data_IF_016283527469
#
_entry.id   IF_016283527469
#
_cell.length_a   1.000
_cell.length_b   1.000
_cell.length_c   1.000
_cell.angle_alpha   90.00
_cell.angle_beta   90.00
_cell.angle_gamma   90.00
#
_symmetry.space_group_name_H-M   'P 1'
#
loop_
_entity.id
_entity.type
_entity.pdbx_description
1 polymer ?
#
# COMPACT_ATOMS: atom_id res chain seq x y z
N UNK A 1 18.15 5.64 -13.71
CA UNK A 1 17.92 6.09 -14.87
C UNK A 1 16.96 4.61 -15.32
N UNK A 2 15.92 4.09 -15.27
CA UNK A 2 15.29 2.85 -15.67
C UNK A 2 14.52 3.12 -16.57
N UNK A 3 15.24 2.74 -17.48
CA UNK A 3 14.80 2.37 -19.11
C UNK A 3 13.52 1.81 -18.83
N UNK A 4 12.47 2.05 -20.10
CA UNK A 4 10.87 1.51 -20.54
C UNK A 4 11.21 0.44 -20.53
N UNK A 5 10.52 -0.60 -19.81
CA UNK A 5 9.98 -2.00 -19.93
C UNK A 5 8.92 -2.30 -20.41
N UNK A 6 8.79 -3.16 -21.52
CA UNK A 6 7.68 -3.60 -21.88
C UNK A 6 6.88 -4.60 -21.13
N UNK A 7 5.99 -4.63 -21.24
CA UNK A 7 4.69 -5.67 -20.68
C UNK A 7 5.37 -7.00 -21.18
N UNK A 8 5.34 -8.04 -20.64
CA UNK A 8 6.04 -9.52 -20.59
C UNK A 8 4.60 -9.82 -21.67
N UNK A 9 3.56 -9.61 -21.74
CA UNK A 9 2.27 -10.01 -22.91
C UNK A 9 2.81 -9.67 -23.89
N UNK A 10 3.66 -8.60 -24.41
CA UNK A 10 3.74 -7.87 -25.80
C UNK A 10 4.80 -8.62 -26.42
N UNK A 11 5.19 -8.64 -27.23
CA UNK A 11 6.35 -8.97 -28.19
C UNK A 11 7.39 -7.09 -28.73
N UNK A 12 8.65 -7.77 -28.59
CA UNK A 12 9.44 -7.18 -28.80
C UNK A 12 9.39 -6.30 -30.30
N UNK A 13 9.44 -6.70 -30.99
CA UNK A 13 8.71 -6.63 -32.53
C UNK A 13 7.41 -5.73 -32.88
N UNK A 14 6.25 -6.09 -31.92
CA UNK A 14 5.39 -5.55 -31.60
C UNK A 14 5.32 -3.96 -30.86
N UNK A 15 6.29 -3.41 -30.33
CA UNK A 15 6.16 -2.67 -29.19
C UNK A 15 7.41 -1.51 -29.67
N UNK A 16 8.31 -2.11 -30.88
CA UNK A 16 9.13 -1.32 -31.62
C UNK A 16 8.14 -0.81 -33.03
N UNK A 17 7.17 -1.82 -33.51
CA UNK A 17 6.02 -1.10 -34.42
C UNK A 17 5.43 0.03 -33.87
N UNK A 18 5.18 0.07 -32.82
CA UNK A 18 4.45 1.33 -32.09
C UNK A 18 4.94 2.50 -32.88
N UNK A 19 4.42 3.25 -33.60
CA UNK A 19 5.00 4.99 -33.53
C UNK A 19 4.10 5.79 -32.37
N UNK A 20 5.11 6.56 -31.86
CA UNK A 20 4.48 7.38 -30.74
C UNK A 20 4.89 8.89 -31.09
N UNK A 21 4.20 9.75 -31.82
CA UNK A 21 4.58 10.75 -31.94
C UNK A 21 4.71 11.56 -30.72
N UNK A 22 5.09 12.67 -30.79
CA UNK A 22 5.62 13.64 -29.36
C UNK A 22 3.94 14.72 -29.32
N UNK A 23 3.55 14.46 -27.83
CA UNK A 23 1.97 15.38 -28.24
C UNK A 23 2.58 16.98 -28.43
N UNK A 24 1.81 17.09 -29.37
CA UNK A 24 1.58 18.63 -29.43
C UNK A 24 0.88 19.52 -28.81
N UNK A 25 1.28 21.15 -28.46
CA UNK A 25 0.68 21.50 -27.78
C UNK A 25 -0.69 22.03 -27.88
N UNK A 26 -1.43 22.41 -29.02
CA UNK A 26 -2.82 21.97 -29.19
C UNK A 26 -3.46 20.58 -28.92
N UNK A 27 -2.73 19.83 -29.00
CA UNK A 27 -3.51 18.59 -27.97
C UNK A 27 -3.37 18.71 -26.64
N UNK A 28 -2.41 18.87 -26.28
CA UNK A 28 -2.09 19.11 -24.60
C UNK A 28 -3.18 20.42 -24.04
N UNK A 29 -3.16 21.24 -25.28
CA UNK A 29 -4.18 22.53 -24.41
C UNK A 29 -6.12 21.81 -24.71
N UNK A 30 -6.10 20.53 -25.52
CA UNK A 30 -7.56 20.11 -25.77
C UNK A 30 -7.63 19.23 -24.52
N UNK A 31 -6.45 18.35 -23.93
CA UNK A 31 -6.94 17.54 -22.64
C UNK A 31 -8.24 18.48 -22.20
N UNK A 32 -9.18 17.17 -21.53
CA UNK A 32 -10.01 17.27 -20.13
C UNK A 32 -9.99 15.98 -19.15
N UNK A 33 -10.13 16.71 -17.83
CA UNK A 33 -10.19 15.64 -16.59
C UNK A 33 -10.61 14.68 -16.71
N UNK A 34 -10.16 13.28 -16.37
CA UNK A 34 -10.97 12.40 -16.70
C UNK A 34 -11.75 12.42 -15.73
N UNK A 35 -12.20 12.45 -15.34
CA UNK A 35 -13.54 12.91 -13.81
C UNK A 35 -14.44 13.42 -15.21
N UNK A 36 -14.25 14.61 -16.00
CA UNK A 36 -15.62 14.79 -16.49
C UNK A 36 -15.63 14.30 -17.78
N UNK A 37 -14.76 13.26 -18.32
CA UNK A 37 -15.33 12.41 -19.93
C UNK A 37 -15.64 11.33 -19.31
N UNK A 38 -14.77 10.41 -18.55
CA UNK A 38 -14.97 9.34 -18.05
C UNK A 38 -15.36 9.09 -16.74
N UNK A 39 -16.11 9.41 -15.78
CA UNK A 39 -16.55 9.69 -14.46
C UNK A 39 -16.72 7.91 -13.55
N UNK A 40 -17.50 7.53 -14.56
CA UNK A 40 -17.71 5.81 -14.06
C UNK A 40 -16.27 4.80 -13.99
N UNK A 41 -15.33 5.37 -14.86
CA UNK A 41 -14.04 4.60 -15.19
C UNK A 41 -13.25 5.38 -13.78
N UNK A 42 -13.34 6.57 -13.84
CA UNK A 42 -12.90 7.06 -11.70
C UNK A 42 -13.33 6.48 -11.18
N UNK A 43 -14.66 6.58 -10.95
CA UNK A 43 -15.17 6.09 -9.59
C UNK A 43 -14.76 4.66 -9.24
N UNK A 44 -14.45 3.42 -10.59
CA UNK A 44 -14.32 2.76 -10.62
C UNK A 44 -12.84 2.09 -9.83
N UNK A 45 -12.36 2.68 -10.05
CA UNK A 45 -10.72 2.99 -9.95
C UNK A 45 -10.24 3.41 -8.77
N UNK A 46 -10.95 4.98 -8.26
CA UNK A 46 -10.97 5.26 -6.97
C UNK A 46 -11.31 4.39 -5.70
N UNK A 47 -12.35 3.65 -6.36
CA UNK A 47 -12.88 2.50 -5.18
C UNK A 47 -11.94 1.00 -4.73
N UNK A 48 -10.70 0.82 -6.02
CA UNK A 48 -10.02 0.01 -6.03
C UNK A 48 -8.69 0.31 -4.60
N UNK A 49 -8.50 1.85 -4.78
CA UNK A 49 -7.89 2.09 -3.77
C UNK A 49 -8.49 2.14 -2.21
N UNK A 50 -7.99 1.45 -1.55
CA UNK A 50 -8.73 0.78 -0.32
C UNK A 50 -8.18 2.71 0.76
N UNK A 51 -8.95 2.78 1.07
CA UNK A 51 -8.84 4.37 2.34
C UNK A 51 -8.13 4.12 2.62
N UNK A 52 -7.18 4.83 2.64
CA UNK A 52 -5.52 5.33 3.45
C UNK A 52 -6.38 5.11 5.19
N UNK A 53 -6.20 3.62 5.27
CA UNK A 53 -6.77 3.45 6.93
C UNK A 53 -5.47 4.15 7.78
N UNK A 54 -5.91 5.03 8.74
CA UNK A 54 -5.06 5.54 9.55
C UNK A 54 -4.34 4.06 10.39
N UNK A 55 -3.10 4.81 10.63
CA UNK A 55 -2.36 3.55 11.45
C UNK A 55 -3.37 2.83 12.64
N UNK A 56 -3.41 1.91 12.70
CA UNK A 56 -3.96 0.89 13.36
C UNK A 56 -3.16 0.44 14.81
N UNK A 57 -1.54 1.02 14.35
CA UNK A 57 -0.69 0.78 15.64
C UNK A 57 -0.28 2.21 16.00
N UNK A 58 -0.15 2.46 17.23
CA UNK A 58 0.65 3.45 17.69
C UNK A 58 2.34 3.08 18.06
N UNK A 59 3.06 3.68 17.45
CA UNK A 59 4.22 3.43 17.82
C UNK A 59 4.69 4.22 19.45
N UNK A 60 5.54 3.80 20.26
CA UNK A 60 5.16 3.97 21.68
C UNK A 60 6.85 3.60 22.17
N UNK A 61 7.68 4.31 22.61
CA UNK A 61 8.58 3.95 23.67
C UNK A 61 8.33 3.49 25.22
N UNK A 62 8.43 2.11 25.27
CA UNK A 62 7.66 1.19 26.42
C UNK A 62 9.43 0.46 27.00
N UNK A 63 9.37 0.08 28.12
CA UNK A 63 9.93 -0.23 28.63
C UNK A 63 9.84 -1.26 28.84
N UNK A 64 10.01 -2.71 28.95
CA UNK A 64 9.78 -4.27 29.76
C UNK A 64 10.96 -5.06 30.44
N UNK A 65 10.60 -5.53 30.83
CA UNK A 65 11.64 -6.08 31.69
C UNK A 65 12.23 -7.24 30.62
N UNK A 66 13.68 -7.78 31.28
CA UNK A 66 14.53 -8.39 30.36
C UNK A 66 13.61 -9.92 30.10
N UNK A 67 13.49 -10.41 31.18
CA UNK A 67 12.61 -11.84 30.98
C UNK A 67 11.59 -11.85 30.16
N UNK A 68 10.59 -11.03 29.91
CA UNK A 68 9.53 -10.60 29.06
C UNK A 68 10.08 -10.78 27.68
N UNK A 69 11.41 -9.79 27.19
CA UNK A 69 11.72 -9.42 25.93
C UNK A 69 12.19 -10.51 25.54
N UNK A 70 12.71 -11.36 26.36
CA UNK A 70 13.87 -12.79 25.78
C UNK A 70 13.18 -13.79 25.81
N UNK A 71 11.45 -13.74 26.47
CA UNK A 71 10.18 -14.66 26.21
C UNK A 71 9.87 -14.99 24.75
N UNK A 72 9.50 -13.62 24.74
CA UNK A 72 8.84 -13.63 23.06
C UNK A 72 9.77 -13.30 21.96
N UNK A 73 11.40 -13.13 22.39
CA UNK A 73 12.05 -13.28 21.06
C UNK A 73 12.96 -14.44 20.51
N UNK A 74 12.68 -15.50 21.66
CA UNK A 74 13.15 -16.78 21.67
C UNK A 74 12.60 -17.59 20.47
N UNK A 75 11.03 -17.14 20.02
CA UNK A 75 10.40 -17.68 18.53
C UNK A 75 10.73 -17.06 17.24
N UNK A 76 11.79 -15.91 17.32
CA UNK A 76 11.89 -15.14 16.18
C UNK A 76 11.00 -14.20 15.80
N UNK A 77 11.18 -14.33 14.68
CA UNK A 77 10.02 -13.58 13.62
C UNK A 77 8.49 -13.17 14.10
N UNK A 78 8.25 -11.94 14.50
CA UNK A 78 7.25 -12.03 14.97
C UNK A 78 6.80 -11.80 16.28
N UNK A 79 7.32 -11.41 16.90
CA UNK A 79 7.59 -11.47 18.96
C UNK A 79 6.87 -10.76 19.14
N UNK A 80 7.02 -9.03 18.26
CA UNK A 80 6.39 -7.40 18.58
C UNK A 80 4.62 -7.78 18.03
N UNK A 81 3.99 -8.50 17.75
CA UNK A 81 3.08 -9.01 17.17
C UNK A 81 2.34 -9.73 18.63
N UNK A 82 2.98 -11.19 18.87
CA UNK A 82 2.89 -11.34 19.82
C UNK A 82 2.81 -11.33 21.31
N UNK A 83 3.58 -10.32 21.55
CA UNK A 83 3.71 -9.61 22.92
C UNK A 83 2.18 -8.34 22.74
N UNK A 84 2.17 -8.24 21.49
CA UNK A 84 1.08 -7.08 21.76
C UNK A 84 -0.54 -7.46 21.39
N UNK A 85 -0.49 -9.47 21.50
CA UNK A 85 -1.49 -10.28 21.12
C UNK A 85 -1.66 -10.61 22.77
N UNK A 86 -0.64 -10.89 23.16
CA UNK A 86 -0.83 -10.82 25.01
C UNK A 86 -1.50 -9.88 26.25
N UNK A 87 -0.89 -8.18 25.58
CA UNK A 87 -1.48 -7.58 26.26
C UNK A 87 -2.79 -6.90 25.92
N UNK A 88 -3.11 -7.73 24.60
CA UNK A 88 -4.73 -7.19 24.68
C UNK A 88 -5.57 -7.89 25.15
N UNK A 89 -5.50 -9.31 25.48
CA UNK A 89 -6.00 -9.99 26.20
C UNK A 89 -6.03 -9.50 27.24
N UNK A 90 -5.00 -9.23 27.86
CA UNK A 90 -5.36 -9.22 29.69
C UNK A 90 -6.13 -7.56 29.65
N UNK A 91 -6.10 -6.76 28.65
CA UNK A 91 -7.21 -5.79 28.40
C UNK A 91 -8.67 -6.21 28.98
N UNK A 92 -9.04 -6.73 27.17
CA UNK A 92 -9.77 -7.40 27.34
C UNK A 92 -10.49 -7.91 28.95
N UNK A 93 -10.27 -8.85 29.57
CA UNK A 93 -10.22 -9.36 30.45
C UNK A 93 -10.58 -8.60 31.99
N UNK A 94 -9.67 -7.50 31.87
CA UNK A 94 -10.15 -6.12 32.76
C UNK A 94 -11.37 -5.63 32.76
N UNK A 95 -11.70 -5.62 31.19
CA UNK A 95 -13.09 -4.90 30.80
C UNK A 95 -14.33 -5.86 31.30
N UNK A 96 -14.32 -6.96 31.67
CA UNK A 96 -15.12 -8.04 31.71
C UNK A 96 -15.38 -8.29 33.57
N UNK A 97 -14.99 -7.45 34.22
CA UNK A 97 -14.39 -7.69 36.01
C UNK A 97 -15.49 -6.26 36.27
#
# INVERSE_FOLDING_TARGET
MSGKKKPDAISQEDWDAVDSPELTDDQLAAMRPADDVLPDVVDAYRKTRGQQKAPTKQQVTLRLDQDVVQHFKQDGAGWQTRINAALRTMITVDEKR
#
